data_IF_406767186634
#
_entry.id   IF_406767186634
#
_cell.length_a   1.000
_cell.length_b   1.000
_cell.length_c   1.000
_cell.angle_alpha   90.00
_cell.angle_beta   90.00
_cell.angle_gamma   90.00
#
_symmetry.space_group_name_H-M   'P 1'
#
loop_
_entity.id
_entity.type
_entity.pdbx_description
1 polymer ?
#
# COMPACT_ATOMS: atom_id res chain seq x y z
N UNK A 1 23.56 6.85 11.93
CA UNK A 1 21.91 7.16 12.08
C UNK A 1 21.82 8.40 11.64
N UNK A 2 21.09 8.45 10.06
CA UNK A 2 21.03 9.89 9.33
C UNK A 2 19.84 10.56 9.76
N UNK A 3 20.18 12.15 10.32
CA UNK A 3 19.65 12.70 11.63
C UNK A 3 18.51 13.38 10.59
N UNK A 4 18.49 13.39 8.80
CA UNK A 4 17.35 13.90 8.32
C UNK A 4 16.51 13.65 8.06
N UNK A 5 16.41 12.25 8.71
CA UNK A 5 14.95 12.06 8.76
C UNK A 5 13.56 12.43 10.14
N UNK A 6 14.64 13.01 10.99
CA UNK A 6 13.79 13.29 13.13
C UNK A 6 13.38 14.38 12.37
N UNK A 7 13.93 15.44 12.09
CA UNK A 7 13.97 16.77 11.69
C UNK A 7 14.45 17.83 10.27
N UNK A 8 13.19 17.67 9.37
CA UNK A 8 13.64 17.91 7.93
C UNK A 8 13.27 19.63 8.49
N UNK A 9 14.84 20.36 8.39
CA UNK A 9 14.43 21.87 8.37
C UNK A 9 15.54 22.00 7.31
N UNK A 10 14.84 22.64 6.14
CA UNK A 10 15.85 22.99 5.04
C UNK A 10 15.95 21.88 3.91
N UNK A 11 14.78 21.03 3.07
CA UNK A 11 15.03 20.30 1.78
C UNK A 11 16.03 19.38 1.94
N UNK A 12 16.34 18.25 2.68
CA UNK A 12 16.91 17.75 1.96
C UNK A 12 16.41 16.47 1.67
N UNK A 13 15.69 16.15 0.31
CA UNK A 13 15.41 15.23 -0.42
C UNK A 13 15.55 14.13 -0.07
N UNK A 14 15.14 13.18 0.58
CA UNK A 14 15.78 11.75 0.43
C UNK A 14 15.64 11.12 -0.75
N UNK A 15 16.73 11.01 -1.34
CA UNK A 15 16.49 10.49 -3.00
C UNK A 15 16.91 8.61 -2.91
N UNK A 16 16.04 8.46 -3.44
CA UNK A 16 16.31 6.97 -3.41
C UNK A 16 16.94 6.45 -4.91
N UNK A 17 17.38 5.66 -4.94
CA UNK A 17 18.31 4.87 -5.99
C UNK A 17 17.22 3.85 -6.43
N UNK A 18 17.18 3.75 -7.94
CA UNK A 18 16.55 2.79 -8.36
C UNK A 18 17.40 2.31 -9.84
N UNK A 19 17.50 0.75 -9.79
CA UNK A 19 18.55 0.39 -10.61
C UNK A 19 17.90 0.27 -11.92
N UNK A 20 16.85 0.35 -12.19
CA UNK A 20 16.43 0.59 -13.84
C UNK A 20 15.66 1.55 -14.43
N UNK A 21 15.86 2.56 -13.49
CA UNK A 21 15.27 4.32 -13.89
C UNK A 21 16.29 4.77 -13.78
N UNK A 22 17.16 4.41 -15.35
CA UNK A 22 18.13 5.22 -15.37
C UNK A 22 19.79 5.45 -14.63
N UNK A 23 19.82 4.69 -13.33
CA UNK A 23 20.52 5.05 -12.22
C UNK A 23 20.09 6.08 -11.61
N UNK A 24 18.93 6.99 -11.82
CA UNK A 24 18.59 8.38 -10.71
C UNK A 24 18.47 8.13 -9.62
N UNK A 25 18.87 8.84 -8.71
CA UNK A 25 18.20 9.31 -7.52
C UNK A 25 16.33 10.02 -7.67
N UNK A 26 16.02 9.54 -6.77
CA UNK A 26 14.15 10.08 -6.89
C UNK A 26 14.10 10.45 -5.84
N UNK A 27 13.48 11.74 -6.00
CA UNK A 27 12.94 12.72 -4.54
C UNK A 27 11.56 11.52 -4.33
N UNK A 28 11.33 11.52 -2.93
CA UNK A 28 9.96 11.03 -2.21
C UNK A 28 9.48 12.35 -2.26
N UNK A 29 8.00 11.99 -2.47
CA UNK A 29 6.80 13.18 -2.77
C UNK A 29 6.41 13.13 -0.90
N UNK A 30 5.22 14.00 -0.93
CA UNK A 30 4.50 14.33 0.26
C UNK A 30 3.11 14.40 0.13
N UNK A 31 2.44 13.49 -0.99
CA UNK A 31 1.29 14.21 -0.70
C UNK A 31 0.61 13.24 0.09
N UNK A 32 0.79 12.19 0.27
CA UNK A 32 -0.18 11.40 1.16
C UNK A 32 0.65 11.24 2.71
N UNK A 33 1.54 11.58 2.96
CA UNK A 33 2.41 11.83 4.18
C UNK A 33 3.24 12.61 4.26
N UNK A 34 3.92 12.83 5.37
CA UNK A 34 5.18 14.25 5.55
C UNK A 34 6.02 13.54 6.18
N UNK A 35 6.52 12.34 6.00
CA UNK A 35 7.44 11.43 6.06
C UNK A 35 8.41 11.04 5.04
N UNK A 36 7.60 11.16 3.88
CA UNK A 36 7.47 11.38 2.39
C UNK A 36 7.14 9.94 1.73
N UNK A 37 6.96 9.94 0.81
CA UNK A 37 6.65 8.55 0.16
C UNK A 37 7.34 8.37 -1.46
N UNK A 38 7.02 7.05 -2.25
CA UNK A 38 7.37 7.03 -3.69
C UNK A 38 6.56 7.41 -4.47
N UNK A 39 7.76 8.25 -5.15
CA UNK A 39 6.83 8.75 -6.72
C UNK A 39 5.48 8.16 -7.05
N UNK A 40 4.21 8.91 -7.80
CA UNK A 40 3.28 8.34 -8.50
C UNK A 40 3.54 7.12 -10.03
N UNK A 41 5.19 7.89 -9.97
CA UNK A 41 5.07 7.04 -11.38
C UNK A 41 6.00 5.85 -11.29
N UNK A 42 6.02 5.59 -10.15
CA UNK A 42 7.30 4.15 -9.84
C UNK A 42 6.05 2.97 -9.24
N UNK A 43 5.58 1.93 -10.26
CA UNK A 43 5.03 0.95 -9.69
C UNK A 43 5.96 0.14 -8.76
N UNK A 44 5.71 -0.04 -7.21
CA UNK A 44 6.29 -1.05 -6.75
C UNK A 44 6.48 -2.63 -7.04
N UNK A 45 5.47 -3.25 -8.05
CA UNK A 45 5.89 -4.42 -8.31
C UNK A 45 7.10 -4.53 -9.04
N UNK A 46 7.74 -3.43 -9.53
CA UNK A 46 8.62 -3.07 -10.68
C UNK A 46 10.30 -3.86 -9.58
N UNK A 47 9.62 -3.51 -8.41
CA UNK A 47 10.88 -3.21 -7.36
C UNK A 47 10.80 -4.24 -6.41
N UNK A 48 12.31 -4.81 -5.90
CA UNK A 48 11.68 -6.18 -4.75
C UNK A 48 11.44 -5.40 -3.17
N UNK A 49 10.60 -5.70 -2.87
CA UNK A 49 9.99 -5.67 -1.39
C UNK A 49 10.99 -5.20 -0.14
N UNK A 50 12.18 -5.89 -0.53
CA UNK A 50 13.04 -5.33 0.40
C UNK A 50 13.70 -4.00 0.13
N UNK A 51 13.43 -3.43 -1.23
CA UNK A 51 14.21 -2.58 -1.48
C UNK A 51 13.44 -1.12 -0.71
N UNK A 52 12.65 -1.23 -0.46
CA UNK A 52 11.48 -0.15 0.04
C UNK A 52 11.00 -0.23 1.31
N UNK A 53 11.19 -1.43 1.93
CA UNK A 53 11.28 -1.71 3.78
C UNK A 53 11.98 -0.98 4.43
N UNK A 54 13.82 -1.01 4.23
CA UNK A 54 14.14 -0.36 5.71
C UNK A 54 14.32 1.13 4.72
N UNK A 55 14.02 2.06 3.92
CA UNK A 55 14.36 3.41 3.54
C UNK A 55 13.00 3.99 3.81
N UNK A 56 11.34 3.42 3.39
CA UNK A 56 10.66 4.15 3.70
C UNK A 56 10.00 4.66 4.79
N UNK A 57 10.00 5.87 5.34
CA UNK A 57 9.20 5.91 7.08
C UNK A 57 8.04 5.20 6.99
N UNK A 58 7.36 4.94 8.16
CA UNK A 58 5.67 5.05 8.63
C UNK A 58 4.88 6.27 8.29
N UNK A 59 4.20 6.32 7.85
CA UNK A 59 3.44 5.06 6.62
C UNK A 59 3.73 5.06 5.64
N UNK A 60 4.19 3.84 5.27
CA UNK A 60 5.03 3.22 4.02
C UNK A 60 4.06 3.06 3.05
N UNK A 61 3.86 4.26 2.12
CA UNK A 61 3.01 4.43 1.35
C UNK A 61 3.65 4.22 -0.12
N UNK A 62 3.20 2.85 -0.86
CA UNK A 62 3.79 2.36 -2.20
C UNK A 62 2.58 2.59 -3.56
N UNK A 63 3.27 2.87 -4.54
CA UNK A 63 1.95 2.65 -5.80
C UNK A 63 2.12 1.79 -6.48
N UNK A 64 0.59 0.49 -6.64
CA UNK A 64 0.98 -0.36 -7.17
C UNK A 64 0.26 -0.18 -8.70
N UNK A 65 0.27 -0.62 -9.60
CA UNK A 65 -0.65 -1.09 -10.73
C UNK A 65 -1.06 -2.26 -11.01
N UNK A 66 -2.39 -2.85 -10.54
CA UNK A 66 -3.50 -4.24 -10.22
C UNK A 66 -3.65 -4.29 -11.34
N UNK A 67 -3.84 -3.90 -12.75
CA UNK A 67 -4.10 -4.47 -13.91
C UNK A 67 -3.44 -5.72 -14.20
N UNK A 68 -2.22 -6.37 -13.37
CA UNK A 68 -2.06 -7.63 -13.62
C UNK A 68 -2.79 -8.81 -12.97
N UNK A 69 -3.42 -8.26 -12.04
CA UNK A 69 -4.12 -9.06 -10.46
C UNK A 69 -5.69 -8.51 -10.90
N UNK A 70 -6.42 -8.06 -11.51
CA UNK A 70 -7.56 -7.15 -11.83
C UNK A 70 -8.43 -8.07 -11.61
N UNK A 71 -8.46 -9.38 -12.23
CA UNK A 71 -9.83 -10.83 -12.34
C UNK A 71 -9.15 -11.60 -11.30
N UNK A 72 -8.46 -11.94 -10.80
CA UNK A 72 -8.16 -12.89 -9.39
C UNK A 72 -8.82 -11.66 -7.55
N UNK A 73 -8.34 -10.54 -8.11
CA UNK A 73 -8.38 -9.60 -6.73
C UNK A 73 -10.10 -9.56 -6.94
N UNK A 74 -11.24 -9.36 -8.19
CA UNK A 74 -12.20 -8.67 -8.18
C UNK A 74 -13.25 -9.79 -7.82
N UNK A 75 -12.43 -11.00 -7.85
CA UNK A 75 -13.16 -12.67 -7.42
C UNK A 75 -12.92 -13.40 -6.13
N UNK A 76 -11.85 -12.34 -5.45
CA UNK A 76 -11.61 -12.63 -4.09
C UNK A 76 -12.52 -11.42 -3.25
N UNK A 77 -12.66 -10.37 -3.90
CA UNK A 77 -13.24 -9.37 -3.00
C UNK A 77 -14.51 -9.51 -2.36
N UNK A 78 -14.82 -9.40 -0.39
CA UNK A 78 -15.81 -9.84 0.08
C UNK A 78 -15.82 -8.22 1.03
N UNK A 79 -16.70 -8.51 1.79
CA UNK A 79 -16.51 -7.80 3.03
C UNK A 79 -16.59 -8.48 4.28
N UNK A 80 -15.42 -7.94 5.23
CA UNK A 80 -15.19 -8.73 6.44
C UNK A 80 -15.00 -7.81 7.45
N UNK A 81 -14.59 -7.88 8.84
CA UNK A 81 -14.52 -7.37 9.78
C UNK A 81 -13.30 -8.03 10.72
N UNK A 82 -12.73 -7.13 11.31
CA UNK A 82 -11.84 -7.62 12.46
C UNK A 82 -12.31 -7.00 13.85
N UNK A 83 -12.31 -7.68 14.91
CA UNK A 83 -12.41 -7.24 16.36
C UNK A 83 -11.28 -6.43 16.78
N UNK A 84 -11.75 -5.08 17.68
CA UNK A 84 -10.82 -4.52 18.21
C UNK A 84 -11.33 -4.22 19.34
N UNK A 85 -10.61 -3.93 20.42
CA UNK A 85 -10.54 -3.61 21.70
C UNK A 85 -10.23 -2.33 22.28
N UNK A 86 -11.19 -1.14 22.17
CA UNK A 86 -11.35 0.17 22.10
C UNK A 86 -11.59 0.16 23.79
N UNK A 87 -10.54 1.13 24.37
CA UNK A 87 -10.53 1.66 25.63
C UNK A 87 -11.75 2.91 25.65
N UNK A 88 -12.41 3.33 26.50
CA UNK A 88 -13.24 4.43 26.19
C UNK A 88 -12.54 5.56 27.51
N UNK A 89 -13.24 6.84 26.98
CA UNK A 89 -12.80 7.84 27.88
C UNK A 89 -13.14 7.54 29.81
N UNK A 90 -14.01 6.70 29.57
CA UNK A 90 -14.39 6.10 31.17
C UNK A 90 -13.33 4.78 31.22
N UNK A 91 -12.36 4.11 30.67
CA UNK A 91 -11.37 2.78 31.44
C UNK A 91 -12.12 1.82 30.86
N UNK A 92 -13.52 1.92 30.48
CA UNK A 92 -14.25 0.29 29.57
C UNK A 92 -13.24 -0.29 28.90
N UNK A 93 -13.54 -1.08 28.74
CA UNK A 93 -13.17 -1.73 27.13
C UNK A 93 -14.11 -2.38 26.67
N UNK A 94 -14.70 -1.75 25.48
CA UNK A 94 -15.13 -1.96 24.53
C UNK A 94 -15.16 -3.07 23.42
N UNK A 95 -15.41 -4.01 22.80
CA UNK A 95 -15.37 -4.60 21.80
C UNK A 95 -15.74 -4.23 20.38
N UNK A 96 -14.88 -3.90 19.51
CA UNK A 96 -15.45 -2.93 19.07
C UNK A 96 -15.49 -3.89 17.57
N UNK A 97 -16.06 -3.89 16.24
CA UNK A 97 -16.66 -4.56 14.49
C UNK A 97 -15.92 -3.38 14.05
N UNK A 98 -14.87 -3.52 13.03
CA UNK A 98 -14.48 -2.39 12.45
C UNK A 98 -14.89 -3.77 10.98
N UNK A 99 -15.96 -3.11 10.26
CA UNK A 99 -15.62 -3.76 9.10
C UNK A 99 -14.95 -2.87 7.69
N UNK A 100 -14.25 -3.80 7.35
CA UNK A 100 -13.38 -3.87 5.92
C UNK A 100 -13.62 -4.63 4.42
N UNK A 101 -13.65 -3.71 3.54
CA UNK A 101 -13.62 -4.35 2.22
C UNK A 101 -12.21 -5.03 2.14
N UNK A 102 -12.26 -6.68 2.03
CA UNK A 102 -10.80 -7.33 1.74
C UNK A 102 -10.79 -7.96 0.25
N UNK A 103 -9.57 -7.72 -0.23
CA UNK A 103 -9.33 -8.82 -1.73
C UNK A 103 -8.19 -9.34 -1.34
N UNK A 104 -8.00 -10.22 -2.21
CA UNK A 104 -6.15 -10.40 -2.29
C UNK A 104 -6.07 -11.46 -3.12
N UNK A 105 -5.06 -11.79 -3.91
CA UNK A 105 -4.17 -12.57 -4.83
C UNK A 105 -2.73 -12.78 -4.50
N UNK A 106 -2.68 -14.01 -5.20
CA UNK A 106 -1.38 -14.38 -5.17
C UNK A 106 -0.06 -13.77 -6.56
N UNK A 107 1.09 -13.88 -6.01
CA UNK A 107 2.07 -13.35 -6.86
C UNK A 107 3.49 -13.97 -7.01
N UNK A 108 3.11 -14.81 -7.93
CA UNK A 108 4.22 -15.65 -8.60
C UNK A 108 5.12 -15.73 -9.44
N UNK A 109 5.30 -14.29 -10.46
CA UNK A 109 5.94 -14.09 -11.86
C UNK A 109 5.58 -13.03 -11.90
N UNK A 110 6.00 -12.77 -13.39
CA UNK A 110 6.18 -11.43 -13.97
C UNK A 110 4.24 -11.25 -14.31
N UNK A 111 4.04 -9.45 -14.26
CA UNK A 111 5.13 -8.79 -14.22
C UNK A 111 5.78 -8.20 -13.23
N UNK A 112 6.08 -8.60 -12.00
CA UNK A 112 6.54 -8.83 -10.94
C UNK A 112 7.79 -8.54 -10.79
N UNK A 113 8.54 -7.78 -10.12
CA UNK A 113 10.10 -8.63 -10.05
C UNK A 113 10.08 -10.18 -9.47
N UNK A 114 10.63 -10.72 -9.38
CA UNK A 114 10.96 -12.31 -8.78
C UNK A 114 11.20 -12.00 -7.98
N UNK A 115 11.10 -11.19 -6.64
CA UNK A 115 11.62 -11.30 -5.11
C UNK A 115 9.63 -10.59 -4.85
N UNK A 116 8.42 -10.25 -5.46
CA UNK A 116 7.60 -10.21 -5.18
C UNK A 116 6.77 -12.09 -5.31
N UNK A 117 6.99 -12.76 -4.51
CA UNK A 117 6.80 -14.26 -4.08
C UNK A 117 5.88 -14.10 -3.08
N UNK A 118 4.67 -14.51 -3.69
CA UNK A 118 3.34 -14.81 -2.28
C UNK A 118 2.01 -13.78 -2.16
N UNK A 119 1.04 -14.09 -1.37
CA UNK A 119 0.13 -13.16 -1.17
C UNK A 119 -0.22 -11.93 -0.78
N UNK A 120 -0.86 -11.01 -1.57
CA UNK A 120 -0.92 -9.76 -1.75
C UNK A 120 -2.49 -9.99 -1.16
N UNK A 121 -2.78 -8.82 0.02
CA UNK A 121 -4.33 -8.77 0.32
C UNK A 121 -4.42 -7.20 0.53
N UNK A 122 -5.58 -6.94 0.19
CA UNK A 122 -5.73 -5.34 -0.13
C UNK A 122 -7.17 -5.41 1.17
N UNK A 123 -6.95 -4.32 1.76
CA UNK A 123 -8.11 -3.88 2.91
C UNK A 123 -8.67 -2.03 2.44
N UNK A 124 -9.50 -2.15 2.25
CA UNK A 124 -10.19 -0.75 2.06
C UNK A 124 -11.67 -0.76 3.53
N UNK A 125 -11.76 0.42 3.68
CA UNK A 125 -13.29 0.75 4.86
C UNK A 125 -14.25 0.47 3.96
N UNK A 126 -14.72 -0.39 5.26
CA UNK A 126 -16.44 -0.90 5.09
C UNK A 126 -17.33 -0.32 4.47
N UNK A 127 -17.24 0.73 3.98
CA UNK A 127 -17.94 1.92 3.59
C UNK A 127 -18.17 1.72 1.90
N UNK A 128 -19.53 2.16 1.25
CA UNK A 128 -19.82 2.10 -0.10
C UNK A 128 -18.43 2.90 -1.04
N UNK A 129 -18.00 4.08 -0.63
CA UNK A 129 -17.10 4.69 -1.03
C UNK A 129 -15.78 3.39 -1.10
N UNK A 130 -15.65 2.98 0.02
CA UNK A 130 -13.99 2.48 0.33
C UNK A 130 -14.22 1.19 -0.54
N UNK A 131 -15.19 0.35 -0.96
CA UNK A 131 -15.54 -0.89 -1.76
C UNK A 131 -15.45 -0.52 -3.33
N UNK A 132 -16.16 0.99 -3.95
CA UNK A 132 -15.99 1.60 -5.36
C UNK A 132 -14.23 2.17 -5.59
N UNK A 133 -13.87 2.50 -4.28
CA UNK A 133 -12.22 2.74 -4.87
C UNK A 133 -11.74 1.58 -5.21
N UNK A 134 -11.75 0.29 -4.01
CA UNK A 134 -11.15 -0.80 -4.18
C UNK A 134 -11.40 -1.51 -5.88
N UNK A 135 -12.77 -1.51 -5.75
CA UNK A 135 -13.44 -1.74 -7.26
C UNK A 135 -12.80 -0.88 -8.53
N UNK A 136 -12.35 0.49 -8.43
CA UNK A 136 -11.95 0.74 -9.31
C UNK A 136 -10.64 0.95 -9.57
N UNK A 137 -9.38 0.42 -8.21
CA UNK A 137 -7.77 0.33 -8.48
C UNK A 137 -7.48 -0.99 -9.51
N UNK A 138 -8.79 -2.25 -8.57
CA UNK A 138 -8.80 -3.20 -9.44
C UNK A 138 -9.25 -3.62 -10.95
N UNK A 139 -9.96 -2.33 -11.74
CA UNK A 139 -10.58 -2.15 -13.27
C UNK A 139 -11.95 -3.12 -12.55
N UNK A 140 -12.46 -3.51 -11.36
CA UNK A 140 -13.66 -4.40 -11.27
C UNK A 140 -13.26 -5.58 -12.12
N UNK A 141 -12.17 -5.92 -12.14
CA UNK A 141 -11.88 -7.68 -13.10
C UNK A 141 -10.85 -7.32 -14.36
N UNK A 142 -11.52 -5.86 -14.73
CA UNK A 142 -10.91 -5.84 -16.49
C UNK A 142 -9.55 -5.01 -15.93
N UNK A 143 -8.54 -5.85 -16.38
CA UNK A 143 -6.57 -5.11 -16.31
C UNK A 143 -7.02 -3.82 -17.43
N UNK A 144 -7.67 -3.45 -18.12
CA UNK A 144 -7.64 -2.54 -19.14
C UNK A 144 -8.29 -0.96 -18.39
N UNK A 145 -9.19 -1.19 -17.02
CA UNK A 145 -9.95 -0.48 -16.27
C UNK A 145 -8.59 -0.08 -15.18
N UNK A 146 -7.94 -0.77 -14.46
CA UNK A 146 -7.11 -0.77 -13.42
C UNK A 146 -6.37 0.62 -13.68
N UNK A 147 -6.26 1.02 -12.38
CA UNK A 147 -5.00 2.17 -12.14
C UNK A 147 -4.28 2.30 -11.30
N UNK A 148 -3.39 2.41 -11.42
CA UNK A 148 -2.20 2.66 -10.53
C UNK A 148 -2.62 3.85 -9.32
N UNK A 149 -1.63 3.15 -8.23
CA UNK A 149 -2.35 4.27 -6.97
C UNK A 149 -1.29 3.80 -5.64
N UNK A 150 -1.67 4.88 -5.12
CA UNK A 150 -1.18 4.65 -3.18
C UNK A 150 -1.85 3.58 -2.67
N UNK A 151 -0.66 3.14 -1.87
CA UNK A 151 -1.39 1.71 -0.71
C UNK A 151 -0.29 1.84 -0.10
N UNK A 152 -1.14 1.95 1.57
CA UNK A 152 -0.12 1.86 2.94
C UNK A 152 -0.11 0.37 3.01
N UNK A 153 1.23 -0.06 3.59
CA UNK A 153 2.21 -1.33 4.11
C UNK A 153 1.71 -1.55 5.62
N UNK A 154 0.68 -2.36 5.63
CA UNK A 154 0.06 -2.76 6.92
C UNK A 154 1.08 -3.90 7.88
N UNK A 155 2.23 -3.14 8.54
CA UNK A 155 3.03 -3.98 8.92
C UNK A 155 2.75 -4.83 9.80
N UNK A 156 1.88 -4.69 10.94
CA UNK A 156 1.25 -4.97 11.67
C UNK A 156 0.75 -6.64 11.58
N UNK A 157 0.14 -6.73 10.24
CA UNK A 157 -0.66 -7.47 9.13
C UNK A 157 0.35 -8.53 8.26
N UNK A 158 1.24 -8.05 7.77
CA UNK A 158 1.99 -8.23 7.08
C UNK A 158 2.96 -9.34 8.18
N UNK A 159 3.73 -10.37 6.85
CA UNK A 159 4.44 -11.59 7.46
C UNK A 159 5.52 -12.16 6.30
N UNK A 160 6.56 -12.89 6.46
CA UNK A 160 7.08 -13.30 5.14
C UNK A 160 5.60 -14.07 4.00
N UNK A 161 5.97 -13.84 3.02
CA UNK A 161 5.05 -14.52 1.94
C UNK A 161 3.83 -13.82 2.05
N UNK A 162 3.68 -12.52 2.81
CA UNK A 162 1.96 -12.66 2.66
C UNK A 162 2.04 -10.70 3.37
N UNK A 163 1.77 -9.89 1.97
CA UNK A 163 1.85 -8.42 2.57
C UNK A 163 0.48 -8.24 2.41
N UNK A 164 0.14 -7.14 3.64
CA UNK A 164 -1.20 -6.50 3.79
C UNK A 164 -1.21 -4.96 3.33
N UNK A 165 -2.29 -4.42 2.44
CA UNK A 165 -2.00 -3.50 1.84
C UNK A 165 -3.31 -2.79 2.10
N UNK A 166 -3.24 -1.11 3.00
CA UNK A 166 -4.61 -0.70 2.99
C UNK A 166 -4.95 0.87 1.71
N UNK A 167 -5.74 0.73 1.24
CA UNK A 167 -6.15 1.71 0.18
C UNK A 167 -6.08 2.73 1.10
N UNK A 168 -5.02 3.99 0.55
CA UNK A 168 -5.28 5.75 0.73
C UNK A 168 -5.81 6.05 -0.18
N UNK A 169 -6.93 6.97 0.24
CA UNK A 169 -8.19 7.97 -0.69
C UNK A 169 -7.41 8.78 -0.89
N UNK A 170 -7.70 8.90 -2.72
CA UNK A 170 -7.25 10.06 -3.11
C UNK A 170 -7.47 11.50 -2.66
N UNK A 171 -6.39 12.03 -2.00
CA UNK A 171 -6.74 13.67 -1.89
C UNK A 171 -6.83 14.74 -3.02
N UNK A 172 -8.50 14.83 -3.45
CA UNK A 172 -8.39 16.16 -4.04
C UNK A 172 -7.82 17.13 -4.25
#
# INVERSE_FOLDING_TARGET
>A
INTAIRQPQTTEHVLLFVPFIKHKLVPLEYKYCNTGHLPAYLDAFTLPPSYYHPFLPSPQILFLDLAPFAEPAQKSLRLAFDRRDVITASGAILNAKRYLHVTGFEVSAAPAAQEWFGMVTLEAEGTAEGRRDLERRIGSGDPTRAVMGPWEVVREKSMLGAIWLRLVPETT
#
